data_IF_607493222411
#
_entry.id   IF_607493222411
#
_cell.length_a   1.000
_cell.length_b   1.000
_cell.length_c   1.000
_cell.angle_alpha   90.00
_cell.angle_beta   90.00
_cell.angle_gamma   90.00
#
_symmetry.space_group_name_H-M   'P 1'
#
loop_
_entity.id
_entity.type
_entity.pdbx_description
1 polymer ?
#
# COMPACT_ATOMS: atom_id res chain seq x y z
N UNK A 1 -20.41 7.10 -31.82
CA UNK A 1 -19.87 6.68 -30.38
C UNK A 1 -19.88 5.45 -29.96
N UNK A 2 -18.38 5.45 -29.43
CA UNK A 2 -17.79 3.79 -29.50
C UNK A 2 -18.16 3.56 -27.52
N UNK A 3 -18.68 2.43 -27.43
CA UNK A 3 -19.60 2.49 -26.02
C UNK A 3 -18.08 1.97 -24.98
N UNK A 4 -18.12 2.73 -24.43
CA UNK A 4 -16.54 1.99 -23.08
C UNK A 4 -17.19 0.71 -22.51
N UNK A 5 -16.43 -0.23 -22.65
CA UNK A 5 -16.61 -2.19 -22.40
C UNK A 5 -16.58 -2.24 -21.32
N UNK A 6 -15.88 -0.92 -20.39
CA UNK A 6 -15.16 -1.02 -18.96
C UNK A 6 -15.58 0.35 -18.16
N UNK A 7 -15.88 0.23 -17.04
CA UNK A 7 -16.48 1.46 -15.89
C UNK A 7 -15.11 1.10 -15.16
N UNK A 8 -13.66 1.41 -15.31
CA UNK A 8 -12.91 1.47 -14.09
C UNK A 8 -13.38 2.27 -12.95
N UNK A 9 -13.99 3.38 -12.73
CA UNK A 9 -14.27 3.86 -11.53
C UNK A 9 -15.45 3.14 -11.36
N UNK A 10 -16.71 2.71 -11.63
CA UNK A 10 -17.51 1.61 -11.09
C UNK A 10 -16.93 0.52 -10.29
N UNK A 11 -16.04 0.28 -10.82
CA UNK A 11 -15.03 -1.37 -10.66
C UNK A 11 -14.40 -0.98 -9.29
N UNK A 12 -13.47 0.16 -9.45
CA UNK A 12 -12.84 0.65 -8.14
C UNK A 12 -13.68 1.05 -7.15
N UNK A 13 -15.08 1.39 -7.30
CA UNK A 13 -16.00 1.38 -6.60
C UNK A 13 -16.25 0.47 -5.58
N UNK A 14 -16.57 -0.35 -6.52
CA UNK A 14 -17.68 -1.51 -6.15
C UNK A 14 -16.28 -2.45 -4.71
N UNK A 15 -14.94 -2.43 -5.43
CA UNK A 15 -13.99 -3.12 -4.88
C UNK A 15 -13.58 -2.62 -3.45
N UNK A 16 -13.71 -0.94 -3.77
CA UNK A 16 -13.51 -0.30 -2.60
C UNK A 16 -14.91 -0.61 -0.91
N UNK A 17 -15.93 -0.73 -1.79
CA UNK A 17 -16.78 -1.46 -0.49
C UNK A 17 -17.05 -2.47 -0.01
N UNK A 18 -16.50 -3.20 -1.01
CA UNK A 18 -16.10 -4.77 -0.64
C UNK A 18 -15.22 -5.02 0.51
N UNK A 19 -13.98 -4.13 -0.46
CA UNK A 19 -13.06 -4.39 0.95
C UNK A 19 -12.87 -3.60 1.97
N UNK A 20 -14.14 -2.50 2.25
CA UNK A 20 -14.25 -1.76 3.64
C UNK A 20 -15.59 -3.04 4.32
N UNK A 21 -16.39 -3.53 4.07
CA UNK A 21 -17.19 -4.65 4.64
C UNK A 21 -16.66 -6.10 5.15
N UNK A 22 -15.77 -6.74 4.15
CA UNK A 22 -14.38 -7.02 4.38
C UNK A 22 -13.86 -7.10 5.59
N UNK A 23 -13.48 -5.95 5.66
CA UNK A 23 -12.18 -4.81 7.06
C UNK A 23 -13.53 -4.64 8.00
N UNK A 24 -14.62 -4.21 7.77
CA UNK A 24 -16.03 -3.67 9.04
C UNK A 24 -15.90 -4.47 10.01
N UNK A 25 -15.03 -4.27 11.73
CA UNK A 25 -14.75 -4.51 12.53
C UNK A 25 -13.90 -5.35 13.02
N UNK A 26 -12.33 -5.25 11.90
CA UNK A 26 -10.88 -5.77 12.31
C UNK A 26 -10.19 -4.83 12.65
N UNK A 27 -9.75 -5.04 13.49
CA UNK A 27 -8.85 -4.55 14.51
C UNK A 27 -7.43 -4.26 13.27
N UNK A 28 -7.08 -3.43 13.81
CA UNK A 28 -5.50 -3.09 12.77
C UNK A 28 -4.73 -3.69 12.70
N UNK A 29 -4.28 -4.48 13.48
CA UNK A 29 -2.82 -5.26 13.73
C UNK A 29 -3.44 -6.25 12.67
N UNK A 30 -5.03 -7.02 12.87
CA UNK A 30 -5.13 -8.21 11.97
C UNK A 30 -5.25 -8.00 10.66
N UNK A 31 -5.65 -6.53 10.35
CA UNK A 31 -5.26 -5.73 8.91
C UNK A 31 -4.08 -5.50 8.21
N UNK A 32 -2.94 -5.35 9.15
CA UNK A 32 -1.67 -5.48 9.30
C UNK A 32 -1.14 -6.83 8.39
N UNK A 33 -1.48 -7.39 9.16
CA UNK A 33 -0.82 -8.96 8.80
C UNK A 33 -0.84 -9.57 7.77
N UNK A 34 -2.58 -9.50 7.29
CA UNK A 34 -3.12 -9.86 5.96
C UNK A 34 -2.58 -8.93 5.22
N UNK A 35 -2.01 -7.60 5.11
CA UNK A 35 -1.22 -7.10 4.02
C UNK A 35 -0.06 -7.58 4.01
N UNK A 36 0.77 -7.85 4.94
CA UNK A 36 1.95 -8.34 4.84
C UNK A 36 2.02 -9.41 4.42
N UNK A 37 1.31 -10.42 4.84
CA UNK A 37 1.25 -12.08 4.47
C UNK A 37 0.76 -12.04 2.55
N UNK A 38 -0.11 -11.06 2.25
CA UNK A 38 -0.40 -10.77 0.72
C UNK A 38 0.90 -10.28 -0.29
N UNK A 39 1.61 -9.18 0.76
CA UNK A 39 2.74 -8.51 -0.16
C UNK A 39 4.35 -9.67 0.06
N UNK A 40 4.18 -10.48 1.30
CA UNK A 40 5.35 -11.42 1.08
C UNK A 40 5.42 -12.21 0.20
N UNK A 41 4.64 -12.52 -0.82
CA UNK A 41 4.73 -13.37 -2.18
C UNK A 41 4.55 -12.42 -3.19
N UNK A 42 4.69 -11.23 -3.04
CA UNK A 42 4.28 -10.41 -4.53
C UNK A 42 5.46 -10.13 -5.38
N UNK A 43 6.05 -10.21 -6.10
CA UNK A 43 7.64 -10.18 -6.57
C UNK A 43 7.55 -8.70 -6.98
N UNK A 44 6.69 -7.84 -6.77
CA UNK A 44 6.31 -6.50 -6.77
C UNK A 44 7.30 -5.83 -5.56
N UNK A 45 6.44 -6.19 -4.95
CA UNK A 45 7.25 -6.00 -3.41
C UNK A 45 8.82 -6.42 -2.76
N UNK A 46 8.81 -7.39 -3.77
CA UNK A 46 10.23 -8.14 -3.33
C UNK A 46 11.30 -7.36 -3.82
N UNK A 47 11.21 -7.05 -5.02
CA UNK A 47 11.70 -5.54 -5.86
C UNK A 47 12.00 -4.56 -5.56
N UNK A 48 11.18 -3.62 -4.59
CA UNK A 48 11.14 -2.76 -3.45
C UNK A 48 11.91 -2.43 -2.70
N UNK A 49 12.03 -3.64 -1.55
CA UNK A 49 12.64 -3.79 -0.09
C UNK A 49 14.01 -3.68 -0.59
N UNK A 50 14.55 -4.17 -2.27
CA UNK A 50 16.36 -4.21 -2.09
C UNK A 50 16.73 -2.73 -2.36
N UNK A 51 15.57 -1.61 -3.13
CA UNK A 51 15.81 -0.48 -3.39
C UNK A 51 15.74 0.15 -2.26
N UNK A 52 16.41 0.11 -0.69
CA UNK A 52 16.64 0.82 0.23
C UNK A 52 17.20 2.39 -0.35
N UNK A 53 16.70 3.46 -0.45
CA UNK A 53 17.70 4.35 -0.69
C UNK A 53 17.73 4.86 0.73
N UNK A 54 19.60 5.20 0.00
CA UNK A 54 20.44 5.59 1.36
C UNK A 54 19.70 6.82 2.06
N UNK A 55 19.36 5.92 3.79
CA UNK A 55 18.83 7.09 4.58
C UNK A 55 19.69 8.23 4.30
N UNK A 56 19.47 9.43 4.61
CA UNK A 56 19.59 10.31 4.12
C UNK A 56 20.12 10.53 6.00
N UNK A 57 21.73 10.68 5.59
CA UNK A 57 22.91 11.16 6.78
C UNK A 57 22.24 11.93 7.17
N UNK A 58 22.00 11.63 8.55
CA UNK A 58 21.40 12.66 9.61
C UNK A 58 22.90 13.64 9.67
N UNK A 59 23.48 14.45 9.40
CA UNK A 59 24.02 15.60 9.65
C UNK A 59 24.17 16.19 11.05
N UNK A 60 25.08 15.59 11.85
CA UNK A 60 24.85 16.11 13.20
C UNK A 60 25.19 18.08 12.95
N UNK A 61 24.39 18.63 13.14
CA UNK A 61 24.45 20.17 13.27
C UNK A 61 24.92 20.06 14.67
N UNK A 62 26.16 19.59 14.50
CA UNK A 62 27.32 20.76 15.60
C UNK A 62 26.87 22.18 15.90
N UNK A 63 26.26 22.51 17.12
CA UNK A 63 26.15 24.24 17.98
C UNK A 63 27.13 25.50 16.94
N UNK A 64 25.64 26.14 16.92
CA UNK A 64 26.05 27.16 16.69
C UNK A 64 26.49 28.31 17.74
N UNK A 65 28.27 29.16 17.56
CA UNK A 65 28.39 29.99 18.78
C UNK A 65 27.50 31.33 18.84
#
# INVERSE_FOLDING_TARGET
MKKKTFDAVAFMRRRREELSRDYAGLGWQRIEERIQRALKDDPLWRKGTQRQAPLPSMKKTGDCP
#
